data_IF_272909264021
#
_entry.id   IF_272909264021
#
_cell.length_a   1.000
_cell.length_b   1.000
_cell.length_c   1.000
_cell.angle_alpha   90.00
_cell.angle_beta   90.00
_cell.angle_gamma   90.00
#
_symmetry.space_group_name_H-M   'P 1'
#
loop_
_entity.id
_entity.type
_entity.pdbx_description
1 polymer ?
#
# COMPACT_ATOMS: atom_id res chain seq x y z
N UNK A 1 -20.11 37.22 -16.37
CA UNK A 1 -18.60 36.99 -16.26
C UNK A 1 -18.20 36.37 -14.62
N UNK A 2 -17.82 37.41 -14.00
CA UNK A 2 -17.47 37.61 -12.91
C UNK A 2 -18.04 36.23 -11.36
N UNK A 3 -19.84 36.51 -11.71
CA UNK A 3 -20.09 35.38 -10.99
C UNK A 3 -20.25 33.89 -11.34
N UNK A 4 -19.99 33.88 -12.67
CA UNK A 4 -19.77 32.05 -12.91
C UNK A 4 -18.28 32.21 -12.59
N UNK A 5 -17.49 32.56 -12.77
CA UNK A 5 -16.03 32.70 -12.01
C UNK A 5 -15.99 32.31 -10.93
N UNK A 6 -16.09 33.01 -10.07
CA UNK A 6 -16.44 32.83 -8.74
C UNK A 6 -17.30 31.22 -8.11
N UNK A 7 -18.71 31.26 -9.04
CA UNK A 7 -18.92 29.82 -8.93
C UNK A 7 -18.07 28.34 -9.32
N UNK A 8 -16.72 28.63 -9.89
CA UNK A 8 -15.95 27.58 -10.68
C UNK A 8 -14.65 27.49 -9.64
N UNK A 9 -14.31 28.76 -8.93
CA UNK A 9 -13.65 28.69 -7.96
C UNK A 9 -13.97 28.28 -6.99
N UNK A 10 -15.32 28.52 -6.31
CA UNK A 10 -16.08 27.94 -5.22
C UNK A 10 -16.10 26.67 -5.67
N UNK A 11 -16.06 25.60 -6.55
CA UNK A 11 -16.38 24.25 -6.83
C UNK A 11 -14.70 24.10 -7.01
N UNK A 12 -13.47 24.02 -7.33
CA UNK A 12 -12.20 24.19 -7.44
C UNK A 12 -11.81 24.32 -5.77
N UNK A 13 -12.33 24.68 -4.93
CA UNK A 13 -12.22 25.01 -3.36
C UNK A 13 -12.60 23.90 -2.56
N UNK A 14 -13.76 23.27 -2.90
CA UNK A 14 -14.59 22.25 -2.70
C UNK A 14 -13.91 21.05 -2.99
N UNK A 15 -13.50 20.78 -4.25
CA UNK A 15 -12.89 19.10 -5.10
C UNK A 15 -11.27 19.40 -4.62
N UNK A 16 -10.21 20.05 -4.50
CA UNK A 16 -9.48 20.41 -3.75
C UNK A 16 -9.49 20.51 -2.11
N UNK A 17 -10.27 20.56 -1.44
CA UNK A 17 -10.54 20.26 -0.11
C UNK A 17 -10.67 18.97 0.32
N UNK A 18 -11.20 18.37 -0.33
CA UNK A 18 -11.82 16.65 -0.36
C UNK A 18 -10.54 15.69 -0.95
N UNK A 19 -9.43 16.51 -1.59
CA UNK A 19 -7.76 15.62 -1.98
C UNK A 19 -7.55 15.42 -0.80
N UNK A 20 -7.36 16.70 0.61
CA UNK A 20 -6.58 16.42 1.99
C UNK A 20 -6.58 15.10 2.08
N UNK A 21 -5.95 14.51 2.02
CA UNK A 21 -5.83 13.62 2.26
C UNK A 21 -5.79 13.13 4.31
N UNK A 22 -6.96 12.64 5.14
CA UNK A 22 -6.51 12.82 6.25
C UNK A 22 -5.20 11.91 6.72
N UNK A 23 -4.75 12.90 7.33
CA UNK A 23 -3.27 12.67 8.49
C UNK A 23 -3.95 11.79 9.14
N UNK A 24 -4.16 10.37 8.88
CA UNK A 24 -4.28 9.51 10.01
C UNK A 24 -2.97 9.44 10.91
N UNK A 25 -2.54 9.56 12.14
CA UNK A 25 -1.57 9.16 13.40
C UNK A 25 -1.52 7.67 12.79
N UNK A 26 -0.61 7.48 12.43
CA UNK A 26 -0.16 6.35 12.39
C UNK A 26 0.20 5.91 13.41
N UNK A 27 0.88 6.17 14.32
CA UNK A 27 1.16 5.91 15.43
C UNK A 27 -0.15 5.40 16.84
N UNK A 28 -0.86 5.51 16.05
CA UNK A 28 -2.57 5.44 17.10
C UNK A 28 -2.93 3.95 16.29
N UNK A 29 -2.49 3.50 15.28
CA UNK A 29 -3.18 2.11 14.46
C UNK A 29 -2.24 0.79 15.00
N UNK A 30 -3.30 -0.43 14.90
CA UNK A 30 -2.27 -1.26 15.35
C UNK A 30 -1.12 -1.90 14.76
N UNK A 31 0.15 -2.53 15.22
CA UNK A 31 1.38 -2.87 14.78
C UNK A 31 1.06 -3.48 13.16
N UNK A 32 0.63 -4.15 12.97
CA UNK A 32 0.61 -4.44 11.55
C UNK A 32 0.22 -2.96 10.84
N UNK A 33 -1.20 -2.72 10.74
CA UNK A 33 -1.79 -1.90 10.14
C UNK A 33 -0.88 -1.00 9.75
N UNK A 34 0.19 -0.48 10.90
CA UNK A 34 1.41 0.62 10.62
C UNK A 34 2.86 0.32 9.68
N UNK A 35 2.92 -1.21 9.78
CA UNK A 35 3.80 -2.03 8.75
C UNK A 35 3.13 -2.12 7.04
N UNK A 36 1.71 -2.20 7.09
CA UNK A 36 0.98 -2.10 5.47
C UNK A 36 1.56 -1.06 5.17
N UNK A 37 0.95 -0.29 6.30
CA UNK A 37 1.12 1.88 5.76
C UNK A 37 2.21 2.08 4.92
N UNK A 38 3.51 1.62 6.22
CA UNK A 38 4.85 1.71 5.98
C UNK A 38 5.92 0.88 4.42
N UNK A 39 5.34 -0.08 4.14
CA UNK A 39 5.44 -0.79 3.21
C UNK A 39 5.33 -0.34 2.08
N UNK A 40 3.78 0.00 1.72
CA UNK A 40 3.05 0.81 0.83
C UNK A 40 3.93 1.91 -0.01
N UNK A 41 4.58 2.98 1.82
CA UNK A 41 5.06 4.26 1.19
C UNK A 41 6.79 4.02 0.64
N UNK A 42 7.06 3.32 1.33
CA UNK A 42 8.28 3.06 0.87
C UNK A 42 8.72 1.95 -0.51
N UNK A 43 7.87 0.66 -0.28
CA UNK A 43 7.96 0.02 -1.84
C UNK A 43 7.42 0.44 -2.93
N UNK A 44 6.78 1.23 -2.49
CA UNK A 44 5.84 1.64 -3.54
C UNK A 44 5.05 0.88 -4.64
N UNK A 45 3.78 0.96 -5.53
CA UNK A 45 3.28 -0.09 -6.65
C UNK A 45 4.09 -0.68 -7.84
N UNK A 46 4.74 -1.42 -7.51
CA UNK A 46 5.39 -1.99 -9.07
C UNK A 46 4.54 -2.14 -10.27
N UNK A 47 5.05 -1.59 -11.49
CA UNK A 47 4.61 -1.86 -13.01
C UNK A 47 5.48 -3.30 -13.18
N UNK A 48 4.88 -3.61 -14.64
CA UNK A 48 5.02 -4.36 -15.29
C UNK A 48 6.44 -5.05 -15.51
N UNK A 49 7.20 -3.33 -15.96
CA UNK A 49 8.82 -3.60 -16.33
C UNK A 49 9.33 -4.08 -14.70
N UNK A 50 8.66 -3.78 -13.85
CA UNK A 50 9.48 -4.84 -12.52
C UNK A 50 9.86 -5.80 -11.94
N UNK A 51 9.32 -6.57 -13.42
CA UNK A 51 8.95 -8.58 -13.40
C UNK A 51 10.36 -8.83 -13.15
N UNK A 52 10.64 -9.56 -11.94
CA UNK A 52 10.07 -10.22 -11.79
C UNK A 52 9.67 -10.08 -10.25
N UNK A 53 9.19 -8.40 -9.94
CA UNK A 53 7.92 -8.26 -8.51
C UNK A 53 6.82 -7.45 -9.39
N UNK A 54 5.75 -7.91 -8.44
CA UNK A 54 5.06 -7.52 -8.03
C UNK A 54 4.16 -6.68 -6.80
N UNK A 55 2.99 -5.83 -7.30
CA UNK A 55 2.04 -5.55 -5.82
C UNK A 55 3.29 -4.45 -5.24
N UNK A 56 3.56 -4.99 -4.06
CA UNK A 56 4.47 -3.74 -2.76
C UNK A 56 5.52 -4.83 -2.49
N UNK A 57 6.51 -5.43 -3.17
CA UNK A 57 7.73 -6.00 -3.06
C UNK A 57 7.74 -7.27 -3.12
N UNK A 58 6.53 -8.24 -3.61
CA UNK A 58 6.35 -9.17 -3.76
C UNK A 58 6.95 -10.14 -4.81
N UNK A 59 8.02 -10.99 -4.72
CA UNK A 59 9.29 -11.89 -5.82
C UNK A 59 8.18 -12.56 -6.25
N UNK A 60 7.34 -12.91 -7.70
CA UNK A 60 6.44 -13.94 -7.95
C UNK A 60 7.78 -15.56 -7.96
N UNK A 61 7.38 -16.44 -7.72
CA UNK A 61 7.58 -17.66 -7.52
C UNK A 61 7.42 -18.73 -8.64
N UNK A 62 7.90 -19.77 -8.44
CA UNK A 62 8.01 -20.80 -9.50
C UNK A 62 6.58 -21.26 -9.36
N UNK A 63 5.46 -21.44 -10.03
CA UNK A 63 4.20 -22.22 -9.70
C UNK A 63 3.00 -21.01 -10.01
N UNK A 64 3.40 -19.63 -9.23
CA UNK A 64 2.61 -18.71 -8.76
C UNK A 64 1.47 -18.14 -10.30
N UNK A 65 0.52 -17.71 -10.10
CA UNK A 65 -0.34 -17.39 -11.65
C UNK A 65 -0.23 -15.86 -12.22
N UNK A 66 1.25 -14.92 -10.98
CA UNK A 66 1.92 -14.33 -12.18
C UNK A 66 2.53 -13.93 -13.44
N UNK A 67 2.51 -13.71 -14.39
CA UNK A 67 2.61 -13.19 -15.83
C UNK A 67 3.87 -12.21 -15.50
N UNK A 68 4.58 -12.05 -16.29
CA UNK A 68 5.71 -10.98 -17.51
C UNK A 68 4.41 -9.83 -17.64
N UNK A 69 4.34 -8.77 -17.61
CA UNK A 69 2.98 -8.13 -17.71
C UNK A 69 1.63 -7.80 -17.17
N UNK A 70 1.81 -8.28 -16.31
CA UNK A 70 0.60 -8.14 -15.17
C UNK A 70 1.13 -7.17 -14.30
N UNK A 71 -0.12 -6.29 -14.16
CA UNK A 71 -0.29 -5.33 -13.65
C UNK A 71 -1.73 -5.51 -12.01
N UNK A 72 -1.07 -5.61 -10.78
CA UNK A 72 -2.04 -5.63 -9.81
C UNK A 72 -2.75 -4.23 -9.52
N UNK A 73 -4.05 -4.52 -9.64
CA UNK A 73 -4.99 -3.50 -8.71
C UNK A 73 -4.53 -3.13 -7.82
N UNK A 74 -4.29 -2.00 -7.09
CA UNK A 74 -3.75 -1.19 -5.72
C UNK A 74 -4.91 -2.58 -5.04
N UNK A 75 -5.88 -2.78 -4.62
CA UNK A 75 -6.73 -3.19 -3.92
C UNK A 75 -5.83 -5.33 -3.91
N UNK A 76 -5.63 -5.21 -5.17
CA UNK A 76 -4.93 -7.14 -5.18
C UNK A 76 -3.90 -7.22 -4.93
N UNK A 77 -3.14 -5.97 -4.60
CA UNK A 77 -1.29 -5.69 -4.08
C UNK A 77 -1.58 -5.91 -2.80
N UNK A 78 -2.54 -5.19 -2.07
CA UNK A 78 -2.85 -4.35 -0.56
C UNK A 78 -3.07 -6.15 0.01
N UNK A 79 -3.99 -6.95 -0.81
CA UNK A 79 -4.34 -8.14 -0.22
C UNK A 79 -3.41 -9.36 -0.35
N UNK A 80 -2.24 -8.99 -1.21
CA UNK A 80 -1.14 -9.80 -1.63
C UNK A 80 -0.17 -9.46 -0.73
N UNK A 81 0.40 -7.91 0.05
CA UNK A 81 0.84 -7.59 0.85
C UNK A 81 0.51 -8.28 2.29
N UNK A 82 -0.82 -7.94 2.78
CA UNK A 82 -1.15 -8.47 3.66
C UNK A 82 -1.13 -10.13 3.83
N UNK A 83 -1.36 -10.88 2.86
CA UNK A 83 -1.43 -12.71 2.95
C UNK A 83 0.35 -12.69 3.50
N UNK A 84 0.81 -12.42 2.44
CA UNK A 84 2.55 -12.11 2.98
C UNK A 84 3.00 -11.41 4.06
N UNK A 85 2.97 -10.64 4.70
CA UNK A 85 3.15 -10.02 5.95
C UNK A 85 2.36 -11.10 7.19
N UNK A 86 1.10 -11.38 7.16
CA UNK A 86 0.80 -12.44 7.56
C UNK A 86 1.45 -13.24 8.30
N UNK A 87 2.15 -13.89 6.89
CA UNK A 87 3.30 -15.36 6.70
C UNK A 87 4.19 -14.87 7.40
N UNK A 88 5.43 -14.26 7.21
CA UNK A 88 6.11 -13.38 7.86
C UNK A 88 5.90 -13.59 9.49
N UNK A 89 4.93 -12.80 9.63
CA UNK A 89 4.43 -12.44 11.67
C UNK A 89 4.51 -14.14 11.81
N UNK A 90 3.63 -15.07 11.05
CA UNK A 90 3.38 -16.09 11.32
C UNK A 90 5.00 -17.10 11.66
N UNK A 91 5.93 -17.19 10.88
CA UNK A 91 7.24 -17.54 10.83
C UNK A 91 7.97 -16.98 12.14
N UNK A 92 7.88 -16.18 12.23
CA UNK A 92 8.64 -15.10 13.21
C UNK A 92 8.00 -15.26 14.51
N UNK A 93 6.89 -15.87 14.81
CA UNK A 93 5.74 -16.02 16.03
C UNK A 93 6.90 -17.03 17.06
N UNK A 94 7.72 -17.70 17.00
CA UNK A 94 8.91 -17.82 18.03
C UNK A 94 9.74 -16.74 18.71
N UNK A 95 9.55 -15.54 17.70
CA UNK A 95 10.54 -14.20 18.44
C UNK A 95 9.63 -13.48 19.44
N UNK A 96 7.93 -13.73 19.49
CA UNK A 96 7.02 -13.12 20.07
C UNK A 96 6.84 -11.78 19.45
N UNK A 97 7.27 -10.71 20.09
CA UNK A 97 7.09 -9.30 19.96
C UNK A 97 7.87 -8.67 18.76
N UNK A 98 8.80 -8.81 18.40
CA UNK A 98 9.81 -9.08 17.44
C UNK A 98 9.74 -9.86 16.14
N UNK A 99 8.37 -10.55 16.07
CA UNK A 99 8.02 -10.90 14.57
C UNK A 99 7.93 -10.22 13.98
N UNK A 100 7.46 -9.03 14.03
CA UNK A 100 6.62 -8.08 13.09
C UNK A 100 7.87 -6.96 12.69
N UNK A 101 8.81 -7.11 13.59
CA UNK A 101 9.62 -6.83 12.90
C UNK A 101 10.84 -7.26 11.81
N UNK A 102 11.40 -8.41 12.14
CA UNK A 102 11.81 -9.52 11.22
C UNK A 102 10.72 -10.03 9.90
N UNK A 103 9.90 -9.49 9.97
CA UNK A 103 8.53 -9.37 8.75
C UNK A 103 8.71 -8.38 7.41
N UNK A 104 9.73 -7.68 7.58
CA UNK A 104 9.83 -6.51 7.12
C UNK A 104 11.45 -6.61 6.10
N UNK A 105 12.34 -7.69 6.83
CA UNK A 105 14.12 -8.22 6.41
C UNK A 105 13.88 -9.01 5.81
#
# INVERSE_FOLDING_TARGET
MKKLLMMFFALLTVMVGNAAGRKINIMNLPPFERAVIIIKKFETLHHPKDYPYVGYGHRVLPGEPYRRGVQLTEKQADALLRKDLRKFVSLYKAYGKDALLLSES
#
